data_IF_877764806021
#
_entry.id   IF_877764806021
#
_cell.length_a   1.000
_cell.length_b   1.000
_cell.length_c   1.000
_cell.angle_alpha   90.00
_cell.angle_beta   90.00
_cell.angle_gamma   90.00
#
_symmetry.space_group_name_H-M   'P 1'
#
loop_
_entity.id
_entity.type
_entity.pdbx_description
1 polymer ?
#
# COMPACT_ATOMS: atom_id res chain seq x y z
N UNK A 1 12.88 -2.53 -8.68
CA UNK A 1 11.11 -2.51 -8.67
C UNK A 1 10.22 -1.80 -8.25
N UNK A 2 9.63 -1.57 -9.54
CA UNK A 2 8.77 -0.81 -9.37
C UNK A 2 8.03 -0.90 -8.79
N UNK A 3 7.51 0.49 -7.45
CA UNK A 3 6.49 0.21 -6.24
C UNK A 3 5.36 0.61 -7.32
N UNK A 4 4.52 -0.40 -7.01
CA UNK A 4 2.97 0.12 -7.74
C UNK A 4 2.73 1.25 -7.89
N UNK A 5 2.47 1.83 -9.28
CA UNK A 5 2.23 2.78 -10.06
C UNK A 5 1.21 3.92 -9.44
N UNK A 6 1.30 4.87 -8.67
CA UNK A 6 0.10 5.78 -8.30
C UNK A 6 -1.06 5.37 -9.28
N UNK A 7 -0.84 6.05 -10.74
CA UNK A 7 -1.60 5.58 -12.01
C UNK A 7 -2.77 4.69 -11.90
N UNK A 8 -2.20 2.75 -11.39
CA UNK A 8 -2.87 1.96 -11.31
C UNK A 8 -3.73 1.77 -9.67
N UNK A 9 -3.61 2.26 -8.98
CA UNK A 9 -4.13 2.70 -8.07
C UNK A 9 -5.31 4.03 -8.20
N UNK A 10 -5.62 5.29 -8.83
CA UNK A 10 -6.63 5.70 -9.63
C UNK A 10 -6.84 5.05 -10.03
N UNK A 11 -7.25 4.12 -10.57
CA UNK A 11 -8.37 3.40 -11.76
C UNK A 11 -8.80 2.67 -10.75
N UNK A 12 -8.35 2.51 -9.64
CA UNK A 12 -9.53 1.10 -8.79
C UNK A 12 -10.43 2.14 -7.73
N UNK A 13 -11.88 1.54 -7.53
CA UNK A 13 -13.00 2.73 -6.77
C UNK A 13 -11.96 2.13 -5.61
N UNK A 14 -12.94 3.34 -4.69
CA UNK A 14 -12.83 3.79 -2.91
C UNK A 14 -12.40 1.73 -2.12
N UNK A 15 -13.92 1.53 -2.57
CA UNK A 15 -13.66 -0.31 -2.04
C UNK A 15 -12.71 -1.03 -2.12
N UNK A 16 -12.10 -0.50 -3.80
CA UNK A 16 -11.14 -1.89 -3.76
C UNK A 16 -9.88 -0.80 -3.22
N UNK A 17 -9.31 -0.04 -3.26
CA UNK A 17 -8.71 0.92 -2.52
C UNK A 17 -8.18 0.67 -0.90
N UNK A 18 -9.45 0.40 -0.13
CA UNK A 18 -9.64 0.35 0.72
C UNK A 18 -9.51 -1.40 1.10
N UNK A 19 -9.66 -2.25 0.21
CA UNK A 19 -9.58 -3.64 -0.04
C UNK A 19 -7.86 -3.96 -0.05
N UNK A 20 -7.61 -3.24 -0.70
CA UNK A 20 -5.90 -3.43 -0.84
C UNK A 20 -5.39 -2.79 0.48
N UNK A 21 -6.27 -2.00 0.70
CA UNK A 21 -5.14 -1.51 1.91
C UNK A 21 -4.84 -2.34 2.74
N UNK A 22 -6.11 -3.11 3.47
CA UNK A 22 -6.34 -4.29 4.15
C UNK A 22 -5.18 -5.78 3.74
N UNK A 23 -5.38 -5.83 2.68
CA UNK A 23 -4.69 -6.80 2.12
C UNK A 23 -2.50 -6.43 2.27
N UNK A 24 -2.79 -5.38 2.02
CA UNK A 24 -1.40 -5.14 2.15
C UNK A 24 -0.83 -4.83 3.67
N UNK A 25 -1.42 -4.09 4.69
CA UNK A 25 -1.62 -4.37 6.06
C UNK A 25 -1.61 -5.49 6.74
N UNK A 26 -1.61 -6.66 6.19
CA UNK A 26 -1.87 -8.06 6.83
C UNK A 26 -0.40 -8.45 5.75
N UNK A 27 -0.07 -8.32 4.62
CA UNK A 27 1.50 -8.63 4.15
C UNK A 27 2.09 -7.76 5.33
N UNK A 28 1.93 -6.42 5.82
CA UNK A 28 2.94 -5.99 6.30
C UNK A 28 3.31 -6.67 7.71
N UNK A 29 2.10 -7.08 8.13
CA UNK A 29 2.48 -7.77 9.70
C UNK A 29 3.18 -8.67 9.61
N UNK A 30 3.14 -9.89 8.76
CA UNK A 30 3.38 -11.25 8.41
C UNK A 30 5.03 -10.99 7.99
N UNK A 31 5.43 -9.59 7.12
CA UNK A 31 6.48 -9.10 7.08
C UNK A 31 7.42 -9.11 7.83
N UNK A 32 6.70 -7.87 8.84
CA UNK A 32 7.48 -7.63 10.34
C UNK A 32 7.20 -9.30 11.21
N UNK A 33 7.22 -9.92 11.46
CA UNK A 33 6.34 -11.15 11.79
C UNK A 33 7.75 -11.92 11.47
N UNK A 34 7.64 -12.26 10.35
CA UNK A 34 9.26 -12.58 9.20
C UNK A 34 10.97 -11.70 9.51
N UNK A 35 10.71 -10.68 9.63
CA UNK A 35 11.53 -10.05 10.25
C UNK A 35 12.06 -9.85 11.52
N UNK A 36 10.82 -10.25 12.38
CA UNK A 36 11.59 -10.70 14.01
C UNK A 36 11.78 -11.81 14.10
N UNK A 37 11.61 -12.94 13.02
CA UNK A 37 12.39 -13.88 13.40
C UNK A 37 13.56 -14.19 12.47
N UNK A 38 13.75 -13.23 11.84
CA UNK A 38 15.35 -13.41 11.18
C UNK A 38 15.43 -14.03 9.76
N UNK A 39 14.00 -14.45 9.80
CA UNK A 39 13.59 -15.35 8.05
C UNK A 39 13.19 -14.59 6.62
N UNK A 40 13.57 -12.88 6.78
CA UNK A 40 13.51 -12.39 6.11
C UNK A 40 14.44 -12.09 4.57
N UNK A 41 13.74 -12.81 3.74
CA UNK A 41 14.39 -12.86 2.62
C UNK A 41 14.85 -11.65 1.99
N UNK A 42 13.77 -10.65 2.09
CA UNK A 42 14.06 -9.32 1.29
C UNK A 42 13.55 -8.07 2.37
N UNK A 43 14.28 -7.45 3.00
CA UNK A 43 13.64 -6.62 3.96
C UNK A 43 13.44 -4.93 2.94
N UNK A 44 13.98 -4.95 1.55
CA UNK A 44 13.33 -3.52 0.72
C UNK A 44 11.56 -3.67 0.65
N UNK A 45 10.93 -5.32 0.87
CA UNK A 45 9.52 -5.99 0.75
C UNK A 45 8.68 -5.04 1.25
N UNK A 46 9.13 -4.50 3.13
CA UNK A 46 8.64 -3.71 3.97
C UNK A 46 8.71 -2.66 3.49
N UNK A 47 9.68 -1.61 3.43
CA UNK A 47 9.62 -0.55 2.74
C UNK A 47 7.94 -0.08 1.34
N UNK A 48 8.44 -1.11 0.56
CA UNK A 48 7.67 -1.14 -0.79
C UNK A 48 6.33 -0.88 -0.28
N UNK A 49 5.66 -2.45 0.61
CA UNK A 49 4.34 -2.32 1.19
C UNK A 49 4.21 -0.71 1.91
N UNK A 50 4.99 -0.46 2.84
CA UNK A 50 4.74 0.71 3.82
C UNK A 50 4.14 1.78 2.94
N UNK A 51 4.93 2.33 1.92
CA UNK A 51 4.52 3.42 0.43
C UNK A 51 3.15 3.06 -0.38
N UNK A 52 3.40 1.72 -0.22
CA UNK A 52 1.99 1.26 -1.19
C UNK A 52 1.05 1.84 -0.43
N UNK A 53 0.56 1.44 0.97
CA UNK A 53 -0.49 1.79 2.07
C UNK A 53 -0.41 3.44 2.04
N UNK A 54 0.53 4.06 2.20
CA UNK A 54 0.51 5.48 1.98
C UNK A 54 0.04 6.06 1.03
N UNK A 55 0.67 5.60 -0.54
CA UNK A 55 -0.25 6.00 -1.38
C UNK A 55 -1.91 5.67 -1.32
N UNK A 56 -1.77 4.53 -1.14
CA UNK A 56 -3.83 4.61 -0.94
C UNK A 56 -4.48 5.14 -0.34
N UNK A 57 -3.93 5.71 1.21
CA UNK A 57 -4.75 6.30 2.02
C UNK A 57 -4.15 7.54 1.50
N UNK A 58 -3.17 8.12 0.53
CA UNK A 58 -3.76 9.81 0.42
C UNK A 58 -4.33 9.54 -0.60
N UNK A 59 -4.61 8.76 -1.59
CA UNK A 59 -5.73 8.80 -2.70
C UNK A 59 -7.09 8.71 -2.26
N UNK A 60 -7.51 8.05 -1.23
CA UNK A 60 -8.65 7.81 -0.33
C UNK A 60 -8.86 9.08 0.10
N UNK A 61 -7.60 9.89 0.81
CA UNK A 61 -8.00 11.25 0.79
C UNK A 61 -8.46 12.64 0.13
N UNK A 62 -7.53 12.52 -0.87
CA UNK A 62 -7.71 13.44 -1.99
C UNK A 62 -9.12 13.21 -2.62
N UNK A 63 -10.12 12.16 -2.58
CA UNK A 63 -10.94 12.00 -3.55
C UNK A 63 -12.27 12.55 -2.19
N UNK A 64 -11.92 12.08 -0.82
CA UNK A 64 -12.43 13.10 0.28
C UNK A 64 -12.73 14.26 0.51
N UNK A 65 -11.42 14.91 -0.08
CA UNK A 65 -11.41 16.27 0.24
C UNK A 65 -11.85 16.90 -1.48
N UNK A 66 -12.24 16.39 -2.91
CA UNK A 66 -12.30 16.69 -3.80
C UNK A 66 -11.37 17.20 -4.81
N UNK A 67 -9.70 16.94 -4.50
CA UNK A 67 -9.27 16.68 -5.12
C UNK A 67 -8.68 15.83 -5.85
N UNK A 68 -9.42 15.91 -7.26
CA UNK A 68 -8.90 15.26 -8.41
C UNK A 68 -7.59 16.17 -9.13
N UNK A 69 -6.81 15.57 -8.73
CA UNK A 69 -5.54 15.51 -9.83
C UNK A 69 -5.37 15.11 -11.09
N UNK A 70 -6.12 15.41 -11.78
CA UNK A 70 -6.09 15.40 -13.42
C UNK A 70 -4.43 15.10 -13.85
#
# INVERSE_FOLDING_TARGET
MRPMKADELRNLTEAELEQKAREFKEELFNLRFQHATAQLDNPMRIKEVKRIIARIKTILRERKLGIERA
#
